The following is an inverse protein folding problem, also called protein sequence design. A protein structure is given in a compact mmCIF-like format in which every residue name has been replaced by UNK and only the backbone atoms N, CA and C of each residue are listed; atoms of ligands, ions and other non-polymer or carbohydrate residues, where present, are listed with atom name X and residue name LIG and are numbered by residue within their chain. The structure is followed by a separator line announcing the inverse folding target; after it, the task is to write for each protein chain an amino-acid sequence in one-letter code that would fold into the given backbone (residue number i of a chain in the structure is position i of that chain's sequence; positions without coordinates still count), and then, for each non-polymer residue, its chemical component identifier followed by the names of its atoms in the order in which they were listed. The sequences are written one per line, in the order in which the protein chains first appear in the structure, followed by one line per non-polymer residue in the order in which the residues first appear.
data_IF_702753833569
#
_entry.id   IF_702753833569
#
_cell.length_a   1.000
_cell.length_b   1.000
_cell.length_c   1.000
_cell.angle_alpha   90.00
_cell.angle_beta   90.00
_cell.angle_gamma   90.00
#
_symmetry.space_group_name_H-M   'P 1'
#
loop_
_entity.id
_entity.type
_entity.pdbx_description
1 polymer ?
#
# COMPACT_ATOMS: atom_id res chain seq x y z
N UNK A 1 -1.57 1.41 14.70
CA UNK A 1 -1.14 1.15 13.85
C UNK A 1 -1.72 2.35 12.79
N UNK A 2 -0.85 2.94 12.35
CA UNK A 2 -1.00 3.78 11.11
C UNK A 2 -0.66 3.58 9.83
N UNK A 3 -1.00 3.45 8.20
CA UNK A 3 -1.28 3.37 7.31
C UNK A 3 -1.14 4.58 6.59
N UNK A 4 -0.81 5.71 5.72
CA UNK A 4 -1.24 6.76 5.93
C UNK A 4 -0.29 7.69 4.41
N UNK A 5 -1.11 7.87 3.67
CA UNK A 5 -0.61 8.44 2.54
C UNK A 5 -1.23 10.17 2.45
N UNK A 6 -0.24 10.83 2.14
CA UNK A 6 -0.93 12.23 1.74
C UNK A 6 -0.46 12.79 0.45
N UNK A 7 -1.12 13.33 -0.66
CA UNK A 7 -0.91 13.61 -1.48
C UNK A 7 -1.07 15.23 -2.33
N UNK A 8 -0.52 15.72 -2.49
CA UNK A 8 -0.78 17.11 -2.94
C UNK A 8 -0.51 17.73 -4.41
N UNK A 9 -0.72 16.99 -4.80
CA UNK A 9 -0.95 17.16 -6.77
C UNK A 9 -1.50 16.06 -6.99
N UNK A 10 -2.12 16.26 -8.20
CA UNK A 10 -2.76 15.27 -9.59
C UNK A 10 -1.93 15.31 -10.40
N UNK A 11 -1.60 13.77 -10.54
CA UNK A 11 -0.82 13.34 -11.73
C UNK A 11 -1.88 12.73 -13.08
N UNK A 12 -1.34 13.47 -14.07
CA UNK A 12 -2.32 13.04 -15.47
C UNK A 12 -2.00 11.73 -16.01
N UNK A 13 -2.51 10.50 -15.77
CA UNK A 13 -1.94 9.49 -16.14
C UNK A 13 -1.50 9.32 -17.78
N UNK A 14 -2.10 10.04 -18.62
CA UNK A 14 -2.13 9.97 -19.89
C UNK A 14 -0.57 10.90 -19.88
N UNK A 15 -0.01 11.32 -19.37
CA UNK A 15 1.17 11.59 -19.32
C UNK A 15 2.63 10.97 -19.42
N UNK A 16 1.95 9.49 -18.70
CA UNK A 16 3.05 8.24 -18.51
C UNK A 16 3.29 8.14 -20.00
N UNK A 17 4.29 7.26 -19.88
CA UNK A 17 4.88 6.61 -21.03
C UNK A 17 3.95 5.82 -21.16
N UNK A 18 3.82 5.36 -22.72
CA UNK A 18 3.52 3.86 -23.93
C UNK A 18 3.74 2.73 -22.72
N UNK A 19 2.67 1.90 -22.79
CA UNK A 19 3.14 0.36 -22.01
C UNK A 19 2.97 -0.70 -23.20
N UNK A 20 3.59 -1.39 -23.56
CA UNK A 20 3.98 -2.28 -24.00
C UNK A 20 2.91 -3.94 -23.54
N UNK A 21 2.41 -4.24 -24.28
CA UNK A 21 1.81 -5.45 -23.51
C UNK A 21 2.61 -6.75 -23.44
N UNK A 22 3.78 -7.10 -23.85
CA UNK A 22 4.67 -7.96 -23.87
C UNK A 22 6.04 -7.61 -22.46
N UNK A 23 5.28 -6.18 -22.39
CA UNK A 23 6.87 -6.05 -21.12
C UNK A 23 5.98 -5.44 -19.88
N UNK A 24 4.69 -5.20 -20.17
CA UNK A 24 4.46 -3.77 -18.91
C UNK A 24 3.41 -4.72 -18.53
N UNK A 25 3.17 -4.35 -17.10
CA UNK A 25 1.77 -5.18 -16.27
C UNK A 25 1.18 -3.92 -15.77
N UNK A 26 0.34 -4.33 -14.87
CA UNK A 26 0.01 -3.14 -13.73
C UNK A 26 1.42 -2.99 -12.58
N UNK A 27 2.22 -3.28 -12.70
CA UNK A 27 3.22 -3.36 -11.53
C UNK A 27 3.96 -2.07 -12.58
N UNK A 28 4.11 -1.92 -13.31
CA UNK A 28 5.03 -1.11 -14.58
C UNK A 28 3.92 0.34 -14.14
N UNK A 29 3.15 0.12 -14.51
CA UNK A 29 2.50 1.19 -14.34
C UNK A 29 2.03 2.23 -12.95
N UNK A 30 2.18 1.04 -11.63
CA UNK A 30 2.09 1.66 -10.47
C UNK A 30 3.28 2.33 -9.76
N UNK A 31 4.59 1.39 -10.79
CA UNK A 31 5.66 2.36 -10.79
C UNK A 31 5.83 3.25 -11.21
N UNK A 32 5.46 3.53 -12.53
CA UNK A 32 5.92 5.03 -13.00
C UNK A 32 4.72 5.76 -12.42
N UNK A 33 3.74 5.85 -11.98
CA UNK A 33 2.79 6.50 -11.09
C UNK A 33 3.71 6.96 -9.85
N UNK A 34 4.50 5.71 -9.11
CA UNK A 34 4.85 6.02 -7.88
C UNK A 34 6.48 7.14 -7.82
N UNK A 35 6.88 6.62 -8.89
CA UNK A 35 7.93 7.48 -9.35
C UNK A 35 7.61 9.34 -9.51
N UNK A 36 6.92 9.49 -10.32
CA UNK A 36 6.02 10.59 -10.34
C UNK A 36 5.93 11.46 -9.38
N UNK A 37 5.02 10.39 -8.66
CA UNK A 37 4.64 11.00 -7.29
C UNK A 37 5.82 11.38 -6.47
N UNK A 38 6.71 10.74 -6.59
CA UNK A 38 8.29 10.99 -5.30
C UNK A 38 9.12 12.13 -5.70
N UNK A 39 8.68 12.59 -7.19
CA UNK A 39 9.15 14.21 -7.37
C UNK A 39 8.97 15.48 -6.56
N UNK A 40 7.79 14.97 -6.13
CA UNK A 40 6.68 16.28 -5.15
C UNK A 40 7.27 15.92 -3.61
N UNK A 41 8.70 16.43 -2.98
CA UNK A 41 9.03 16.32 -2.10
C UNK A 41 7.37 16.98 -0.52
N UNK A 42 6.50 17.59 -0.76
CA UNK A 42 5.70 17.60 -0.37
C UNK A 42 4.65 16.34 0.39
N UNK A 43 4.90 15.31 -0.45
CA UNK A 43 4.06 13.95 -0.98
C UNK A 43 4.63 13.38 0.78
N UNK A 44 3.09 12.63 1.07
CA UNK A 44 4.43 11.87 2.24
C UNK A 44 3.62 10.50 1.85
N UNK A 45 4.08 9.31 2.61
CA UNK A 45 3.85 8.34 2.72
C UNK A 45 4.43 7.70 4.15
N UNK A 46 3.78 7.41 5.20
CA UNK A 46 3.49 6.98 6.62
C UNK A 46 3.43 5.86 6.47
N UNK A 47 4.69 4.90 7.62
CA UNK A 47 3.73 3.71 8.56
C UNK A 47 4.18 3.85 9.71
N UNK A 48 3.63 3.44 10.81
CA UNK A 48 3.98 3.38 12.14
C UNK A 48 3.22 1.97 12.79
N UNK A 49 4.06 1.00 13.36
CA UNK A 49 3.43 -0.13 13.42
C UNK A 49 4.04 -1.35 14.12
N UNK A 50 3.88 -1.51 15.62
CA UNK A 50 4.56 -2.29 16.41
C UNK A 50 5.70 -1.53 17.20
N UNK A 51 5.81 -0.47 17.24
CA UNK A 51 6.63 0.31 17.75
C UNK A 51 6.36 2.11 17.78
N UNK A 52 7.10 3.05 18.79
CA UNK A 52 6.60 4.62 18.55
C UNK A 52 7.40 4.70 17.33
N UNK A 53 8.25 4.25 16.50
CA UNK A 53 9.16 4.71 15.58
C UNK A 53 7.90 4.69 14.46
N UNK A 54 8.55 5.88 12.87
CA UNK A 54 8.20 5.85 11.67
C UNK A 54 9.05 4.33 10.96
N UNK A 55 8.22 3.82 10.25
CA UNK A 55 9.26 2.93 9.36
C UNK A 55 10.21 3.77 7.71
N UNK A 56 10.95 3.63 7.94
CA UNK A 56 12.14 4.61 6.81
C UNK A 56 11.06 3.95 5.55
N UNK A 57 9.71 4.62 5.28
CA UNK A 57 9.19 4.02 3.72
C UNK A 57 9.61 5.25 2.99
N UNK A 58 9.34 4.88 1.57
CA UNK A 58 9.17 5.88 0.87
C UNK A 58 8.45 5.46 -0.31
N UNK A 59 8.12 6.72 -0.77
CA UNK A 59 6.64 6.78 -2.17
C UNK A 59 7.30 6.44 -3.62
N UNK A 60 8.61 5.83 -4.15
CA UNK A 60 9.09 5.63 -5.08
C UNK A 60 8.65 3.82 -5.22
N UNK A 61 9.42 3.60 -4.13
CA UNK A 61 9.40 1.99 -4.14
C UNK A 61 8.29 1.23 -3.40
N UNK A 62 8.58 1.85 -1.55
CA UNK A 62 7.67 0.88 -0.65
C UNK A 62 6.35 1.25 -0.87
N UNK A 63 5.56 2.22 -1.90
CA UNK A 63 4.61 2.47 -2.07
C UNK A 63 3.46 1.79 -2.86
N UNK A 64 4.78 1.10 -4.01
CA UNK A 64 4.21 0.40 -5.52
C UNK A 64 4.15 -1.09 -4.16
N UNK A 65 4.90 -1.04 -3.50
CA UNK A 65 5.11 -2.75 -2.72
C UNK A 65 3.93 -3.15 -2.58
N UNK A 66 3.78 -1.50 -1.55
CA UNK A 66 2.24 -1.73 -0.70
C UNK A 66 0.97 -1.89 -1.64
N UNK A 67 0.97 -1.12 -2.80
CA UNK A 67 0.13 -1.10 -3.50
C UNK A 67 -0.09 -2.30 -4.80
N UNK A 68 0.60 -3.02 -4.42
CA UNK A 68 0.77 -4.69 -5.18
C UNK A 68 -0.20 -5.38 -4.43
N UNK A 69 -0.23 -5.58 -3.40
CA UNK A 69 -0.82 -6.04 -2.18
C UNK A 69 -2.10 -5.64 -1.70
N UNK A 70 -2.49 -4.40 -1.99
CA UNK A 70 -3.19 -3.93 -0.95
C UNK A 70 -4.85 -4.22 -1.97
N UNK A 71 -5.20 -4.32 -3.12
CA UNK A 71 -5.96 -4.77 -3.57
C UNK A 71 -6.70 -6.30 -2.77
N UNK A 72 -5.78 -7.23 -2.84
CA UNK A 72 -5.83 -9.13 -2.14
C UNK A 72 -6.40 -8.39 -0.39
N UNK A 73 -5.11 -7.94 -0.12
CA UNK A 73 -5.35 -7.78 1.29
C UNK A 73 -6.75 -6.88 1.94
N UNK A 74 -7.26 -5.92 1.27
CA UNK A 74 -8.61 -5.55 1.36
C UNK A 74 -9.59 -6.83 1.55
N UNK A 75 -9.21 -7.13 0.05
CA UNK A 75 -10.82 -8.88 0.20
C UNK A 75 -10.49 -9.29 1.00
N UNK A 76 -9.55 -9.95 1.10
CA UNK A 76 -9.14 -11.55 2.48
C UNK A 76 -9.69 -10.26 3.71
N UNK A 77 -9.69 -8.97 4.04
CA UNK A 77 -10.06 -8.17 5.23
C UNK A 77 -11.62 -8.39 5.35
N UNK A 78 -11.86 -8.12 3.93
CA UNK A 78 -13.56 -7.75 3.95
C UNK A 78 -14.05 -9.53 4.35
N UNK A 79 -13.66 -10.48 3.72
CA UNK A 79 -14.04 -11.92 4.00
C UNK A 79 -13.56 -12.66 5.64
N UNK A 80 -12.29 -11.70 6.63
CA UNK A 80 -12.66 -12.09 7.56
C UNK A 80 -11.77 -13.06 7.37
N UNK A 81 -10.78 -13.19 6.80
CA UNK A 81 -9.82 -14.10 6.49
C UNK A 81 -8.50 -13.16 7.19
N UNK A 82 -7.41 -14.38 7.69
CA UNK A 82 -5.84 -13.92 7.59
C UNK A 82 -5.27 -13.48 6.37
N UNK A 83 -4.59 -12.19 6.36
CA UNK A 83 -4.20 -11.49 5.60
C UNK A 83 -2.12 -11.15 6.00
N UNK A 84 -1.61 -10.39 5.32
CA UNK A 84 -0.12 -10.08 5.36
C UNK A 84 -0.10 -9.24 4.60
N UNK A 85 0.83 -7.60 4.48
CA UNK A 85 1.38 -7.14 3.56
C UNK A 85 3.02 -6.87 4.27
N UNK A 86 4.04 -7.48 3.72
CA UNK A 86 5.00 -7.52 3.45
C UNK A 86 5.62 -6.66 2.69
N UNK A 87 6.90 -5.81 3.26
CA UNK A 87 7.66 -4.55 2.62
C UNK A 87 8.98 -4.86 3.18
N UNK A 88 9.58 -5.60 1.86
CA UNK A 88 10.87 -5.98 1.46
C UNK A 88 11.84 -4.57 1.16
N UNK A 89 11.62 -3.90 0.52
CA UNK A 89 12.51 -2.58 -0.25
C UNK A 89 13.26 -1.80 0.85
N UNK A 90 14.02 -1.43 0.62
CA UNK A 90 15.02 -0.07 0.84
C UNK A 90 15.34 -0.45 1.85
N UNK A 91 15.83 -1.74 2.40
CA UNK A 91 16.09 -2.19 4.07
C UNK A 91 15.04 -2.15 5.09
N UNK A 92 13.79 -2.08 4.42
CA UNK A 92 12.60 -2.27 5.44
C UNK A 92 12.33 -3.72 5.79
N UNK A 93 12.34 -4.77 5.53
CA UNK A 93 12.50 -6.13 5.65
C UNK A 93 11.50 -6.61 6.44
N UNK A 94 10.33 -6.03 6.25
CA UNK A 94 9.33 -6.44 7.38
C UNK A 94 7.58 -6.36 6.62
N UNK A 95 6.88 -7.37 7.89
CA UNK A 95 5.50 -7.90 7.31
C UNK A 95 4.73 -7.52 8.88
N UNK A 96 3.68 -6.88 7.96
CA UNK A 96 2.51 -7.05 8.83
C UNK A 96 1.74 -8.10 8.49
N UNK A 97 1.78 -8.88 9.93
CA UNK A 97 0.56 -10.24 9.75
C UNK A 97 -0.58 -9.89 10.40
N UNK A 98 -1.42 -10.35 9.53
CA UNK A 98 -2.95 -10.00 10.11
C UNK A 98 -3.40 -11.21 10.29
N UNK A 99 -4.29 -11.37 12.05
CA UNK A 99 -4.78 -12.54 12.31
C UNK A 99 -6.02 -12.45 12.78
N UNK A 100 -7.24 -13.02 11.81
CA UNK A 100 -8.56 -12.74 11.93
C UNK A 100 -9.12 -13.60 13.22
N UNK A 101 -9.55 -13.11 14.50
CA UNK A 101 -10.34 -13.25 15.41
C UNK A 101 -11.35 -12.71 16.10
N UNK A 102 -12.54 -13.22 15.62
CA UNK A 102 -14.04 -12.74 15.75
C UNK A 102 -14.10 -11.33 15.27
N UNK A 103 -14.28 -10.80 15.00
CA UNK A 103 -14.55 -9.56 13.83
C UNK A 103 -13.32 -8.61 13.96
N UNK A 104 -12.45 -8.71 14.90
CA UNK A 104 -11.13 -8.08 14.93
C UNK A 104 -9.65 -8.67 14.31
N UNK A 105 -9.09 -8.01 14.18
CA UNK A 105 -7.68 -8.56 14.40
C UNK A 105 -6.89 -8.29 15.01
N UNK A 106 -5.39 -9.27 15.52
CA UNK A 106 -4.54 -9.61 16.43
C UNK A 106 -3.29 -9.17 14.99
N UNK A 107 -2.40 -8.09 14.88
CA UNK A 107 -1.48 -7.60 13.98
C UNK A 107 -0.01 -8.40 15.32
N UNK A 108 0.67 -8.27 14.20
CA UNK A 108 1.75 -8.56 14.33
C UNK A 108 3.45 -8.56 13.46
N UNK A 109 4.24 -7.60 14.27
CA UNK A 109 5.27 -7.20 13.44
C UNK A 109 6.25 -8.60 13.22
N UNK A 110 6.63 -8.90 12.00
CA UNK A 110 7.69 -10.00 11.75
C UNK A 110 8.92 -9.00 10.88
N UNK A 111 10.50 -9.15 11.40
CA UNK A 111 11.64 -8.87 10.42
C UNK A 111 11.87 -10.23 9.84
N UNK A 112 12.45 -9.73 8.46
CA UNK A 112 13.09 -10.73 7.98
C UNK A 112 14.33 -11.07 8.19
N UNK A 113 15.43 -10.08 8.56
CA UNK A 113 16.67 -9.83 8.76
C UNK A 113 16.98 -10.00 10.58
N UNK A 114 16.30 -9.85 11.01
CA UNK A 114 16.29 -10.28 12.47
C UNK A 114 16.79 -8.86 13.05
N UNK A 115 16.96 -7.85 12.29
CA UNK A 115 17.20 -6.21 12.83
C UNK A 115 16.45 -5.48 13.37
N UNK A 116 15.13 -5.56 13.18
CA UNK A 116 14.13 -4.58 13.44
C UNK A 116 13.02 -5.74 14.43
N UNK A 117 12.78 -5.28 15.93
CA UNK A 117 12.11 -6.12 17.11
C UNK A 117 11.17 -5.22 16.88
N UNK A 118 10.03 -5.82 16.49
CA UNK A 118 8.72 -5.28 17.27
C UNK A 118 8.31 -5.02 19.03
N UNK A 119 7.76 -3.93 19.22
CA UNK A 119 8.08 -4.03 20.87
C UNK A 119 6.48 -3.86 21.48
N UNK A 120 5.65 -4.33 20.40
CA UNK A 120 4.25 -4.82 20.62
C UNK A 120 3.56 -5.04 19.59
N UNK A 121 2.64 -5.99 20.06
CA UNK A 121 1.57 -6.27 19.53
C UNK A 121 -0.04 -5.28 19.10
N UNK A 122 -0.61 -5.56 18.14
CA UNK A 122 -1.57 -4.88 18.13
C UNK A 122 -2.90 -5.22 17.98
N UNK A 123 -4.11 -4.94 18.28
CA UNK A 123 -5.48 -5.42 18.09
C UNK A 123 -6.29 -4.07 17.53
N UNK A 124 -6.87 -4.38 16.04
CA UNK A 124 -7.88 -3.80 15.24
C UNK A 124 -8.58 -4.14 14.80
N UNK A 125 -10.18 -3.28 14.84
CA UNK A 125 -11.19 -3.88 14.46
C UNK A 125 -11.05 -3.96 12.70
N UNK A 126 -11.88 -5.30 12.60
CA UNK A 126 -11.85 -5.05 11.19
C UNK A 126 -12.64 -4.22 9.91
N UNK A 127 -13.37 -3.43 10.39
CA UNK A 127 -14.10 -2.00 10.28
C UNK A 127 -13.32 -0.83 10.48
N UNK A 128 -12.11 -0.55 11.54
CA UNK A 128 -11.17 0.12 11.52
C UNK A 128 -10.16 0.20 10.51
N UNK A 129 -9.81 -0.88 10.27
CA UNK A 129 -8.68 -1.41 9.39
C UNK A 129 -9.18 -1.42 8.06
N UNK A 130 -10.56 -1.85 7.54
CA UNK A 130 -10.73 -1.51 6.49
C UNK A 130 -10.78 0.08 6.38
N UNK A 131 -11.28 0.52 6.68
CA UNK A 131 -11.45 1.81 6.78
C UNK A 131 -10.13 3.15 6.25
N UNK A 132 -9.01 2.32 7.20
CA UNK A 132 -8.05 2.76 7.17
C UNK A 132 -7.23 2.10 5.79
N UNK A 133 -7.46 1.22 5.28
CA UNK A 133 -6.63 0.86 4.08
C UNK A 133 -7.55 1.37 3.06
N UNK A 134 -8.71 1.35 2.98
CA UNK A 134 -9.75 2.38 1.97
C UNK A 134 -9.53 3.91 1.85
N UNK A 135 -9.23 4.33 3.00
CA UNK A 135 -8.80 5.63 2.89
C UNK A 135 -7.81 6.01 2.10
N UNK A 136 -6.18 5.12 2.35
CA UNK A 136 -5.23 5.16 1.75
C UNK A 136 -5.70 4.90 0.53
N UNK A 137 -6.19 4.10 0.01
CA UNK A 137 -6.70 3.63 -1.78
C UNK A 137 -7.08 5.32 -2.10
N UNK A 138 -8.23 5.72 -1.44
CA UNK A 138 -8.77 6.66 -1.81
C UNK A 138 -8.37 7.31 -2.13
N UNK A 139 -6.90 8.30 -1.21
CA UNK A 139 -6.43 9.14 -1.34
C UNK A 139 -5.24 8.51 -2.65
N UNK A 140 -4.78 7.17 -2.92
CA UNK A 140 -3.71 7.26 -4.10
C UNK A 140 -4.49 7.54 -5.05
N UNK A 141 -6.03 7.29 -5.38
CA UNK A 141 -6.89 7.40 -6.07
C UNK A 141 -7.15 8.76 -6.81
N UNK A 142 -7.23 9.35 -5.53
CA UNK A 142 -8.17 11.17 -6.02
C UNK A 142 -6.93 11.84 -6.44
N UNK A 143 -5.76 11.65 -6.57
CA UNK A 143 -4.89 11.88 -7.04
C UNK A 143 -4.26 11.54 -8.46
N UNK A 144 -4.78 10.68 -9.20
CA UNK A 144 -4.74 10.23 -10.39
C UNK A 144 -6.04 10.37 -11.40
N UNK A 145 -5.33 11.65 -12.16
CA UNK A 145 -6.35 12.01 -13.37
C UNK A 145 -6.64 10.90 -14.71
N UNK A 146 -7.79 11.23 -14.94
CA UNK A 146 -7.40 10.12 -16.46
C UNK A 146 -7.42 8.46 -16.06
N UNK A 147 -7.54 8.30 -14.83
CA UNK A 147 -7.04 6.90 -14.48
C UNK A 147 -7.93 5.50 -15.34
N UNK A 148 -9.46 5.77 -15.84
CA UNK A 148 -9.53 5.21 -16.52
C UNK A 148 -9.26 4.82 -18.35
N UNK A 149 -8.47 5.97 -18.31
CA UNK A 149 -7.63 5.69 -19.61
C UNK A 149 -6.57 4.55 -19.69
N UNK A 150 -6.00 4.18 -18.20
CA UNK A 150 -4.89 3.53 -18.79
C UNK A 150 -5.48 1.93 -18.12
N UNK A 151 -5.57 0.91 -18.67
CA UNK A 151 -5.90 -0.74 -18.79
C UNK A 151 -5.34 -1.17 -17.56
N UNK A 152 -4.18 -1.00 -17.43
CA UNK A 152 -3.51 -1.76 -16.41
C UNK A 152 -4.09 -1.29 -14.78
N UNK A 153 -4.16 -0.39 -14.87
CA UNK A 153 -4.65 0.72 -14.16
C UNK A 153 -6.07 -0.07 -13.62
N UNK A 154 -6.84 0.11 -14.77
CA UNK A 154 -8.17 -0.51 -14.95
C UNK A 154 -8.15 -1.88 -14.00
N UNK A 155 -7.46 -2.60 -14.93
CA UNK A 155 -7.44 -4.05 -14.05
C UNK A 155 -7.06 -4.77 -12.54
N UNK A 156 -5.89 -3.56 -12.37
CA UNK A 156 -5.24 -3.67 -10.78
C UNK A 156 -6.71 -2.70 -9.89
N UNK A 157 -7.67 -1.78 -10.30
CA UNK A 157 -8.78 -1.83 -9.93
C UNK A 157 -9.61 -2.56 -9.47
N UNK A 158 -10.04 -3.42 -10.71
CA UNK A 158 -10.72 -4.87 -10.49
C UNK A 158 -10.79 -5.76 -9.70
N UNK A 159 -9.44 -5.89 -9.41
CA UNK A 159 -9.17 -6.98 -7.92
C UNK A 159 -9.14 -6.02 -7.12
N UNK A 160 -9.52 -5.03 -6.91
CA UNK A 160 -9.93 -4.04 -5.11
C UNK A 160 -11.15 -4.13 -4.90
N UNK A 161 -12.34 -4.36 -5.99
CA UNK A 161 -13.72 -4.38 -6.23
C UNK A 161 -14.32 -6.21 -6.16
#
# INVERSE_FOLDING_TARGET
MLIQLELTSELDITQLRQYDDEYDNEISVLTDICTELSKNKLNQFKIQAFSNELWPVDIETDLVVLLEQLPVCIREINLGSDSSIDLYEQGISREILLKFNQGNYNCYGKSHDGIWVPSYAENISQTDLLKMLKTFLDHFLSALKNKHSNKYLVQWLSDNT
#
